data_IF_825197748194
#
_entry.id   IF_825197748194
#
_cell.length_a   1.000
_cell.length_b   1.000
_cell.length_c   1.000
_cell.angle_alpha   90.00
_cell.angle_beta   90.00
_cell.angle_gamma   90.00
#
_symmetry.space_group_name_H-M   'P 1'
#
loop_
_entity.id
_entity.type
_entity.pdbx_description
1 polymer ?
#
# COMPACT_ATOMS: atom_id res chain seq x y z
N UNK A 1 4.36 25.15 -3.84
CA UNK A 1 5.91 26.01 -3.02
C UNK A 1 5.44 25.78 -1.44
N UNK A 2 4.75 26.26 -0.75
CA UNK A 2 4.48 26.23 0.58
C UNK A 2 4.32 24.98 1.26
N UNK A 3 3.42 23.67 0.43
CA UNK A 3 3.32 22.50 0.99
C UNK A 3 4.69 21.99 1.01
N UNK A 4 5.77 21.76 -0.27
CA UNK A 4 7.03 20.91 -0.17
C UNK A 4 8.05 21.85 0.32
N UNK A 5 7.98 23.12 0.78
CA UNK A 5 8.89 23.71 1.76
C UNK A 5 8.02 22.91 3.28
N UNK A 6 7.03 23.35 3.99
CA UNK A 6 6.60 22.24 5.23
C UNK A 6 7.41 20.84 4.66
N UNK A 7 7.02 19.85 3.91
CA UNK A 7 7.47 18.93 4.18
C UNK A 7 9.04 18.94 3.82
N UNK A 8 9.63 19.60 3.36
CA UNK A 8 11.30 19.26 3.10
C UNK A 8 11.61 19.80 4.37
N UNK A 9 11.52 20.54 5.27
CA UNK A 9 11.93 21.02 6.17
C UNK A 9 11.44 20.94 7.85
N UNK A 10 10.21 20.60 7.57
CA UNK A 10 8.90 20.40 8.78
C UNK A 10 7.80 19.61 8.59
N UNK A 11 8.61 18.23 7.88
CA UNK A 11 7.94 17.10 7.77
C UNK A 11 7.05 16.60 9.29
N UNK A 12 7.71 16.31 9.81
CA UNK A 12 6.53 16.31 11.53
C UNK A 12 5.73 17.15 11.31
N UNK A 13 5.22 18.89 11.12
CA UNK A 13 4.40 19.39 11.63
C UNK A 13 3.30 19.07 10.33
N UNK A 14 4.02 18.75 9.42
CA UNK A 14 3.02 18.39 8.23
C UNK A 14 2.36 17.31 8.54
N UNK A 15 3.16 15.95 9.15
CA UNK A 15 2.31 14.92 9.38
C UNK A 15 1.65 15.22 10.37
N UNK A 16 1.68 15.87 11.55
CA UNK A 16 0.46 16.17 12.62
C UNK A 16 -0.45 16.94 11.85
N UNK A 17 -0.16 17.71 11.33
CA UNK A 17 -1.73 18.31 10.31
C UNK A 17 -2.64 17.22 9.62
N UNK A 18 -1.82 16.59 8.71
CA UNK A 18 -2.19 15.47 7.82
C UNK A 18 -2.98 14.63 8.82
N UNK A 19 -2.48 14.28 10.03
CA UNK A 19 -3.19 13.17 10.90
C UNK A 19 -4.64 13.68 11.71
N UNK A 20 -4.16 14.87 12.50
CA UNK A 20 -5.27 15.19 13.59
C UNK A 20 -6.29 16.37 12.97
N UNK A 21 -5.70 16.88 11.85
CA UNK A 21 -6.90 18.27 11.31
C UNK A 21 -7.13 17.83 10.17
N UNK A 22 -6.09 17.14 9.02
CA UNK A 22 -6.88 17.36 7.69
C UNK A 22 -7.93 15.45 7.62
N UNK A 23 -7.20 14.63 8.32
CA UNK A 23 -8.04 13.41 8.52
C UNK A 23 -8.40 12.74 9.90
N UNK A 24 -8.69 13.73 10.56
CA UNK A 24 -9.02 13.64 11.92
C UNK A 24 -10.66 12.80 11.87
N UNK A 25 -11.22 13.05 11.07
CA UNK A 25 -12.28 11.43 11.30
C UNK A 25 -12.37 10.63 10.93
N UNK A 26 -10.52 10.12 10.24
CA UNK A 26 -10.47 8.68 10.35
C UNK A 26 -9.53 8.22 11.73
N UNK A 27 -9.12 8.52 12.81
CA UNK A 27 -8.53 8.70 13.93
C UNK A 27 -8.98 7.29 14.57
N UNK A 28 -10.88 7.22 14.66
CA UNK A 28 -11.22 5.79 15.11
C UNK A 28 -12.53 6.12 14.34
N UNK A 29 -12.43 4.55 13.72
CA UNK A 29 -13.42 3.75 13.41
C UNK A 29 -13.32 2.52 13.13
N UNK A 30 -14.96 2.15 12.73
CA UNK A 30 -14.91 0.97 12.78
C UNK A 30 -14.61 -0.02 11.78
N UNK A 31 -14.42 0.31 11.06
CA UNK A 31 -13.74 0.26 9.45
C UNK A 31 -12.92 1.41 8.51
N UNK A 32 -11.47 0.73 8.34
CA UNK A 32 -10.26 1.88 7.38
C UNK A 32 -10.63 1.77 6.39
N UNK A 33 -10.54 0.31 5.44
CA UNK A 33 -11.22 -0.07 4.15
C UNK A 33 -12.06 0.76 3.78
N UNK A 34 -12.48 0.72 2.57
CA UNK A 34 -13.41 1.52 1.33
C UNK A 34 -14.61 0.61 1.52
N UNK A 35 -14.45 -0.72 1.62
CA UNK A 35 -15.69 -1.34 1.72
C UNK A 35 -15.73 -2.43 2.76
N UNK A 36 -15.24 -2.46 4.29
CA UNK A 36 -15.10 -3.16 5.10
C UNK A 36 -14.54 -4.44 4.85
N UNK A 37 -13.12 -4.96 3.90
CA UNK A 37 -12.41 -5.22 3.64
C UNK A 37 -11.63 -6.04 5.12
N UNK A 38 -11.32 -5.21 5.51
CA UNK A 38 -10.25 -5.09 7.25
C UNK A 38 -10.89 -6.16 8.15
N UNK A 39 -12.84 -5.54 8.13
CA UNK A 39 -12.99 -6.55 8.93
C UNK A 39 -13.78 -7.87 8.76
N UNK A 40 -13.63 -7.82 7.42
CA UNK A 40 -14.14 -9.07 6.73
C UNK A 40 -12.60 -10.09 6.93
N UNK A 41 -11.63 -9.69 6.84
CA UNK A 41 -10.19 -10.12 7.15
C UNK A 41 -9.89 -10.84 8.56
N UNK A 42 -10.24 -9.99 9.58
CA UNK A 42 -10.30 -9.94 10.60
C UNK A 42 -11.49 -11.11 11.35
N UNK A 43 -12.60 -11.21 10.30
CA UNK A 43 -13.44 -12.44 10.62
C UNK A 43 -13.29 -13.89 10.04
N UNK A 44 -12.10 -13.52 8.84
CA UNK A 44 -11.86 -14.71 8.44
C UNK A 44 -10.70 -15.52 8.76
N UNK A 45 -9.74 -14.70 9.13
CA UNK A 45 -8.56 -15.41 9.86
C UNK A 45 -8.47 -15.04 11.37
N UNK A 46 -8.20 -16.01 11.68
CA UNK A 46 -8.44 -16.57 13.33
C UNK A 46 -7.07 -16.85 13.74
N UNK A 47 -6.05 -17.35 12.80
CA UNK A 47 -4.52 -17.62 13.45
C UNK A 47 -4.03 -17.05 12.18
N UNK A 48 -2.21 -16.58 13.13
CA UNK A 48 -1.77 -15.25 12.24
C UNK A 48 -2.05 -14.21 12.45
N UNK A 49 -0.95 -13.30 12.04
CA UNK A 49 -1.22 -11.91 12.42
C UNK A 49 -0.22 -10.92 11.71
N UNK A 50 -0.18 -12.09 10.49
CA UNK A 50 1.19 -10.82 9.29
C UNK A 50 0.53 -10.82 8.29
N UNK A 51 0.69 -9.28 7.91
CA UNK A 51 0.15 -8.65 6.41
C UNK A 51 1.46 -7.90 5.97
N UNK A 52 0.97 -7.99 4.56
CA UNK A 52 1.89 -6.97 3.54
C UNK A 52 1.29 -6.49 3.19
N UNK A 53 0.91 -4.84 3.02
CA UNK A 53 0.23 -3.99 2.32
C UNK A 53 1.35 -2.94 1.43
N UNK A 54 0.48 -3.34 0.01
CA UNK A 54 1.50 -2.75 -1.33
C UNK A 54 0.71 -1.91 -1.93
N UNK A 55 1.36 -0.39 -1.83
CA UNK A 55 0.72 0.59 -2.13
C UNK A 55 -0.24 1.25 -1.20
N UNK A 56 0.06 1.19 0.52
CA UNK A 56 -0.30 1.63 1.61
C UNK A 56 -0.86 2.88 1.59
N UNK A 57 -0.71 3.69 0.92
CA UNK A 57 -0.72 5.17 0.55
C UNK A 57 -0.76 6.01 2.16
N UNK A 58 -2.25 5.61 3.14
CA UNK A 58 -2.05 6.72 3.88
C UNK A 58 -2.65 5.28 5.16
N UNK A 59 -2.17 5.44 6.68
CA UNK A 59 -2.07 4.79 7.41
C UNK A 59 -3.46 4.45 8.42
N UNK A 60 -4.67 5.47 7.74
CA UNK A 60 -5.85 5.67 8.68
C UNK A 60 -6.68 5.82 7.65
N UNK A 61 -6.72 6.50 6.22
CA UNK A 61 -7.86 6.67 5.46
C UNK A 61 -7.51 5.45 4.33
N UNK A 62 -9.05 4.63 4.02
CA UNK A 62 -8.77 3.98 2.66
C UNK A 62 -7.41 2.29 3.37
N UNK A 63 -7.57 2.13 4.01
CA UNK A 63 -6.39 1.22 4.17
C UNK A 63 -6.97 -0.20 4.93
N UNK A 64 -6.89 -1.29 3.99
CA UNK A 64 -6.95 -2.14 4.59
C UNK A 64 -6.57 -3.57 5.69
N UNK A 65 -5.25 -2.42 6.27
CA UNK A 65 -4.35 -3.01 7.07
C UNK A 65 -4.74 -2.55 8.59
N UNK A 66 -5.13 -1.04 8.89
CA UNK A 66 -5.30 0.01 10.03
C UNK A 66 -6.04 -1.10 10.96
N UNK A 67 -7.18 -1.66 10.55
CA UNK A 67 -7.72 -2.33 12.11
C UNK A 67 -7.01 -4.01 12.56
N UNK A 68 -6.60 -4.41 11.58
CA UNK A 68 -5.61 -5.36 11.54
C UNK A 68 -4.44 -4.97 13.18
N UNK A 69 -3.75 -3.90 12.06
CA UNK A 69 -3.21 -3.38 12.85
C UNK A 69 -3.30 -3.39 14.55
N UNK A 70 -4.63 -2.78 14.49
CA UNK A 70 -4.83 -2.18 15.82
C UNK A 70 -5.08 -3.80 17.17
N UNK A 71 -5.97 -5.04 16.02
CA UNK A 71 -5.88 -6.37 16.41
C UNK A 71 -4.61 -7.26 16.81
N UNK A 72 -3.13 -6.11 16.85
CA UNK A 72 -2.40 -7.26 16.95
C UNK A 72 -1.93 -7.34 16.31
N UNK A 73 -1.84 -7.31 14.72
CA UNK A 73 -1.20 -7.88 13.82
C UNK A 73 -0.04 -6.84 13.43
N UNK A 74 1.10 -7.84 12.51
CA UNK A 74 2.47 -6.79 12.12
C UNK A 74 2.59 -7.01 10.80
N UNK A 75 3.09 -6.21 10.50
CA UNK A 75 3.20 -6.20 8.95
C UNK A 75 4.37 -5.59 8.07
N UNK A 76 4.43 -5.65 6.58
CA UNK A 76 5.10 -4.68 6.00
C UNK A 76 4.72 -3.63 4.97
N UNK A 77 4.72 -2.90 5.45
CA UNK A 77 3.69 -1.11 4.45
C UNK A 77 4.75 -1.38 3.47
N UNK A 78 4.44 -0.66 2.33
CA UNK A 78 5.52 -0.40 1.07
C UNK A 78 4.47 0.47 0.22
N UNK A 79 4.97 1.74 0.38
CA UNK A 79 4.46 2.70 -0.91
C UNK A 79 5.86 3.58 -1.44
N UNK A 80 5.81 3.89 -2.89
CA UNK A 80 6.29 4.72 -3.67
C UNK A 80 6.27 6.02 -2.82
N UNK A 81 5.89 6.41 -2.18
CA UNK A 81 5.81 8.08 -1.32
C UNK A 81 6.28 8.40 -0.30
N UNK A 82 7.19 8.39 -0.53
CA UNK A 82 8.24 8.75 0.80
C UNK A 82 7.33 9.18 2.36
N UNK A 83 6.45 10.77 1.98
CA UNK A 83 6.13 11.01 3.09
C UNK A 83 4.36 10.18 3.50
N UNK A 84 4.10 8.93 2.56
CA UNK A 84 3.08 8.03 2.85
C UNK A 84 4.04 7.50 3.79
N UNK A 85 5.01 7.18 3.81
CA UNK A 85 5.96 6.10 4.58
C UNK A 85 6.30 6.75 5.96
N UNK A 86 6.69 7.80 5.87
CA UNK A 86 6.46 8.69 7.24
C UNK A 86 5.40 8.96 8.30
N UNK A 87 4.39 8.61 7.09
CA UNK A 87 3.29 9.01 8.29
C UNK A 87 2.83 7.21 9.27
N UNK A 88 3.06 6.43 7.80
CA UNK A 88 3.54 4.81 8.53
C UNK A 88 4.41 4.98 10.02
N UNK A 89 5.67 5.60 10.03
CA UNK A 89 6.64 5.20 10.50
C UNK A 89 6.01 6.24 11.93
N UNK A 90 5.24 6.81 11.86
CA UNK A 90 4.67 7.79 13.08
C UNK A 90 3.04 6.94 13.75
N UNK A 91 2.45 6.31 13.18
CA UNK A 91 1.40 5.46 13.30
C UNK A 91 1.57 4.23 13.77
N UNK A 92 2.57 3.56 12.97
CA UNK A 92 2.31 2.11 12.97
C UNK A 92 4.20 1.91 13.23
N UNK A 93 4.52 1.98 14.55
CA UNK A 93 5.89 1.92 14.89
C UNK A 93 6.66 0.87 15.08
N UNK A 94 5.13 -0.61 14.62
CA UNK A 94 5.26 -1.56 15.25
C UNK A 94 5.36 -2.37 13.87
N UNK A 95 5.24 -1.95 12.67
CA UNK A 95 5.70 -2.42 11.81
C UNK A 95 6.58 -1.85 11.10
N UNK A 96 7.25 -2.79 9.73
CA UNK A 96 7.71 -2.37 8.89
C UNK A 96 7.65 -1.34 7.67
N UNK A 97 7.92 -0.01 7.55
CA UNK A 97 7.30 0.68 6.33
C UNK A 97 8.56 1.04 5.76
N UNK A 98 8.48 0.22 4.21
CA UNK A 98 9.45 0.57 3.10
C UNK A 98 9.06 1.70 1.73
N UNK A 99 10.04 2.42 2.41
CA UNK A 99 9.60 3.46 0.59
C UNK A 99 10.36 2.73 -0.60
N UNK A 100 9.46 1.88 -1.24
CA UNK A 100 10.23 1.20 -2.60
C UNK A 100 8.96 1.34 -3.29
N UNK A 101 9.40 1.15 -4.80
CA UNK A 101 8.78 0.57 -5.85
C UNK A 101 8.52 -1.22 -5.92
N UNK A 102 7.62 -1.05 -6.31
CA UNK A 102 7.29 -3.13 -6.45
C UNK A 102 7.26 -3.21 -7.67
N UNK A 103 8.09 -4.34 -8.17
CA UNK A 103 7.99 -4.47 -9.89
C UNK A 103 8.36 -5.65 -10.27
N UNK A 104 9.00 -5.92 -11.38
CA UNK A 104 9.26 -7.37 -11.79
C UNK A 104 10.92 -7.10 -11.29
N UNK A 105 11.48 -6.12 -11.86
CA UNK A 105 12.76 -5.84 -12.02
C UNK A 105 13.71 -5.41 -10.74
N UNK A 106 14.69 -5.80 -10.10
CA UNK A 106 15.89 -4.47 -9.08
C UNK A 106 16.30 -3.37 -9.96
N UNK A 107 15.94 -2.16 -9.71
CA UNK A 107 16.44 -1.21 -10.14
C UNK A 107 16.47 0.39 -9.95
N UNK A 108 15.88 0.83 -10.47
CA UNK A 108 14.65 2.52 -10.23
C UNK A 108 14.05 2.73 -11.58
N UNK A 109 12.86 2.95 -10.65
CA UNK A 109 11.81 3.41 -11.61
C UNK A 109 11.17 5.41 -11.20
N UNK A 110 10.82 5.72 -12.40
CA UNK A 110 9.85 6.97 -12.22
C UNK A 110 8.69 6.82 -11.73
N UNK A 111 8.45 7.31 -10.88
CA UNK A 111 6.55 7.69 -10.36
C UNK A 111 6.44 8.70 -10.42
N UNK A 112 4.96 8.55 -11.02
CA UNK A 112 4.63 10.26 -11.34
C UNK A 112 3.45 10.75 -10.22
N UNK A 113 3.59 11.99 -10.16
CA UNK A 113 1.88 12.32 -9.29
C UNK A 113 2.11 13.98 -9.30
N UNK A 114 0.82 14.22 -8.46
CA UNK A 114 0.44 15.53 -8.68
C UNK A 114 0.58 16.24 -7.55
N UNK A 115 0.54 15.95 -6.26
CA UNK A 115 0.64 16.18 -4.75
C UNK A 115 1.24 15.06 -4.10
N UNK A 116 2.16 15.77 -2.73
CA UNK A 116 3.48 15.45 -2.44
C UNK A 116 2.85 14.42 -1.56
N UNK A 117 1.54 14.09 -1.29
CA UNK A 117 0.12 12.97 -0.34
C UNK A 117 -0.49 12.75 -1.48
N UNK A 118 -0.74 12.37 -2.46
CA UNK A 118 -2.27 12.28 -3.21
C UNK A 118 -2.50 10.70 -3.43
N UNK A 119 -3.60 10.38 -3.45
CA UNK A 119 -3.81 8.93 -3.85
C UNK A 119 -3.83 8.60 -5.15
N UNK A 120 -3.53 9.46 -5.88
CA UNK A 120 -3.16 9.00 -7.51
C UNK A 120 -1.51 9.15 -7.92
N UNK A 121 -0.78 8.45 -6.79
CA UNK A 121 0.75 8.32 -7.23
C UNK A 121 0.75 7.10 -7.85
N UNK A 122 1.52 7.23 -9.12
CA UNK A 122 1.82 6.17 -10.27
C UNK A 122 2.98 5.81 -10.63
N UNK A 123 3.24 4.53 -10.92
CA UNK A 123 4.33 4.50 -12.01
C UNK A 123 4.44 4.30 -13.59
N UNK A 124 2.84 4.24 -13.63
CA UNK A 124 2.22 4.79 -15.28
C UNK A 124 2.09 6.24 -15.45
N UNK A 125 2.91 6.47 -16.10
CA UNK A 125 2.19 7.86 -16.93
C UNK A 125 0.90 8.46 -16.94
N UNK A 126 0.39 9.93 -15.95
CA UNK A 126 -1.04 9.71 -16.46
C UNK A 126 -1.26 11.29 -16.63
N UNK A 127 -1.82 12.22 -17.33
CA UNK A 127 -2.13 13.24 -17.90
C UNK A 127 -1.67 14.29 -16.94
N UNK A 128 -3.05 13.69 -15.88
CA UNK A 128 -3.21 15.04 -14.97
C UNK A 128 -1.71 14.88 -13.57
N UNK A 129 -0.73 13.92 -13.87
CA UNK A 129 0.26 13.81 -13.39
C UNK A 129 1.62 14.26 -13.65
N UNK A 130 1.69 15.91 -13.64
CA UNK A 130 2.70 16.72 -13.80
C UNK A 130 4.07 16.60 -13.20
N UNK A 131 3.93 15.80 -12.54
CA UNK A 131 5.37 15.83 -11.19
C UNK A 131 6.00 14.65 -11.11
N UNK A 132 7.37 14.01 -11.60
CA UNK A 132 8.03 12.43 -11.09
C UNK A 132 9.43 13.08 -10.44
N UNK A 133 9.65 11.64 -9.70
CA UNK A 133 10.93 11.42 -9.11
C UNK A 133 11.33 9.55 -9.45
N UNK A 134 12.33 9.99 -9.14
CA UNK A 134 12.95 8.49 -9.29
C UNK A 134 13.25 7.61 -7.66
N UNK A 135 12.46 6.33 -7.95
CA UNK A 135 12.57 5.59 -6.78
C UNK A 135 13.31 4.43 -6.72
N UNK A 136 14.72 3.69 -6.16
CA UNK A 136 14.40 1.93 -6.27
C UNK A 136 13.41 1.39 -6.18
N UNK A 137 13.29 0.59 -6.89
CA UNK A 137 12.48 -0.69 -6.96
C UNK A 137 12.71 -2.13 -6.68
N UNK A 138 12.11 -2.89 -6.62
CA UNK A 138 12.22 -4.30 -6.62
C UNK A 138 11.12 -5.20 -6.42
N UNK A 139 11.45 -6.34 -6.48
CA UNK A 139 10.60 -7.44 -6.39
C UNK A 139 9.94 -7.64 -5.05
N UNK A 140 8.79 -7.95 -4.79
CA UNK A 140 8.26 -8.33 -4.07
C UNK A 140 8.76 -8.97 -2.63
N UNK A 141 9.20 -10.45 -2.97
CA UNK A 141 9.90 -11.87 -2.85
C UNK A 141 11.41 -10.76 -2.28
N UNK A 142 12.12 -10.37 -2.95
CA UNK A 142 13.23 -9.82 -2.04
C UNK A 142 13.30 -8.47 -1.34
N UNK A 143 11.76 -7.25 -1.66
CA UNK A 143 12.25 -7.04 -0.30
C UNK A 143 12.11 -7.53 1.00
N UNK A 144 11.21 -8.56 0.74
CA UNK A 144 10.89 -9.42 2.29
C UNK A 144 11.70 -10.12 2.73
N UNK A 145 12.80 -10.40 1.50
CA UNK A 145 13.91 -11.37 1.92
C UNK A 145 14.92 -10.57 2.80
N UNK A 146 14.96 -9.44 2.79
CA UNK A 146 15.66 -8.21 3.60
C UNK A 146 14.61 -8.28 4.27
N UNK A 147 13.97 -8.74 5.34
CA UNK A 147 13.37 -8.24 6.42
C UNK A 147 13.34 -9.06 7.18
N UNK A 148 12.90 -9.18 8.58
CA UNK A 148 13.03 -10.26 9.51
C UNK A 148 11.77 -11.25 9.34
N UNK A 149 10.98 -10.75 8.16
CA UNK A 149 9.82 -11.51 7.70
C UNK A 149 10.45 -12.80 6.53
N UNK A 150 11.23 -12.59 6.10
CA UNK A 150 12.00 -13.65 5.25
C UNK A 150 11.64 -15.18 5.34
N UNK A 151 10.83 -15.88 4.33
CA UNK A 151 10.39 -17.14 4.23
C UNK A 151 9.36 -17.10 5.18
N UNK A 152 8.43 -15.72 5.77
CA UNK A 152 7.11 -15.98 6.34
C UNK A 152 5.88 -16.21 5.61
N UNK A 153 5.23 -17.39 5.68
CA UNK A 153 3.90 -17.46 5.46
C UNK A 153 2.63 -15.75 5.58
N UNK A 154 2.59 -15.37 4.22
CA UNK A 154 1.68 -14.33 4.19
C UNK A 154 0.24 -14.72 5.09
N UNK A 155 -0.46 -13.71 5.91
CA UNK A 155 -1.75 -14.40 6.14
C UNK A 155 -2.77 -13.37 5.32
N UNK A 156 -2.29 -12.04 4.84
CA UNK A 156 -3.38 -11.33 4.44
C UNK A 156 -2.16 -10.29 3.24
N UNK A 157 -2.49 -10.17 2.19
CA UNK A 157 -1.66 -9.66 1.09
C UNK A 157 -2.67 -8.47 0.90
N UNK A 158 -2.66 -7.67 1.02
CA UNK A 158 -3.30 -5.69 0.33
C UNK A 158 -2.46 -5.77 -1.05
N UNK A 159 -2.79 -5.21 -2.39
CA UNK A 159 -2.19 -4.40 -3.13
C UNK A 159 -3.01 -3.76 -4.15
N UNK A 160 -2.90 -2.24 -4.15
CA UNK A 160 -3.12 -1.25 -4.73
C UNK A 160 -2.18 -0.42 -5.00
N UNK A 161 -1.72 -0.86 -6.53
CA UNK A 161 -0.68 -0.70 -7.15
C UNK A 161 -0.61 0.67 -8.09
N UNK A 162 -2.34 1.21 -8.19
CA UNK A 162 -2.19 2.22 -9.22
C UNK A 162 -1.78 1.42 -10.62
N UNK A 163 -2.81 0.78 -11.04
CA UNK A 163 -2.59 -0.53 -12.21
C UNK A 163 -1.26 -1.32 -12.74
N UNK A 164 -0.49 -1.27 -11.65
CA UNK A 164 1.10 -2.35 -11.82
C UNK A 164 0.71 -3.44 -10.57
N UNK A 165 -0.26 -4.08 -10.23
CA UNK A 165 -1.02 -4.58 -9.07
C UNK A 165 -0.65 -6.29 -10.00
N UNK A 166 -1.00 -6.30 -10.93
CA UNK A 166 -0.06 -7.67 -11.54
C UNK A 166 0.99 -8.06 -11.66
N UNK A 167 1.94 -6.86 -11.84
CA UNK A 167 3.64 -6.81 -12.20
C UNK A 167 3.81 -7.34 -10.53
N UNK A 168 2.95 -6.06 -9.34
CA UNK A 168 2.91 -6.97 -8.24
C UNK A 168 3.34 -8.03 -8.01
N UNK A 169 2.17 -8.89 -7.95
CA UNK A 169 1.80 -10.12 -7.83
C UNK A 169 2.65 -11.50 -8.24
N UNK A 170 3.03 -10.93 -9.74
CA UNK A 170 4.13 -11.72 -10.23
C UNK A 170 5.58 -11.52 -9.98
N UNK A 171 6.01 -10.54 -9.01
CA UNK A 171 6.82 -10.22 -8.05
C UNK A 171 7.51 -11.30 -7.02
N UNK A 172 6.03 -12.09 -6.63
CA UNK A 172 5.97 -12.47 -5.10
C UNK A 172 6.55 -13.94 -5.46
N UNK A 173 7.36 -14.63 -5.13
CA UNK A 173 7.42 -16.37 -5.10
C UNK A 173 6.39 -16.81 -3.96
N UNK A 174 5.20 -17.30 -4.57
CA UNK A 174 4.04 -17.97 -4.01
C UNK A 174 4.20 -18.94 -2.84
N UNK A 175 5.43 -19.95 -3.93
CA UNK A 175 5.77 -20.99 -2.92
C UNK A 175 6.43 -20.30 -1.61
N UNK A 176 7.06 -19.96 -1.50
CA UNK A 176 8.13 -19.26 0.24
C UNK A 176 7.05 -18.16 1.24
N UNK A 177 6.13 -17.66 0.11
CA UNK A 177 5.26 -16.41 1.30
C UNK A 177 3.76 -16.84 1.18
N UNK A 178 3.46 -17.88 0.18
CA UNK A 178 1.95 -18.64 0.19
C UNK A 178 1.05 -17.37 0.86
N UNK A 179 0.29 -16.70 0.60
CA UNK A 179 -0.86 -15.57 0.81
C UNK A 179 -2.01 -16.59 1.26
N UNK A 180 -2.49 -16.29 2.48
CA UNK A 180 -3.76 -17.03 2.86
C UNK A 180 -5.26 -16.30 2.41
N UNK A 181 -5.10 -15.18 2.16
CA UNK A 181 -5.71 -14.37 1.39
C UNK A 181 -4.99 -12.97 0.74
N UNK A 182 -5.84 -12.59 -0.76
CA UNK A 182 -5.02 -11.58 -1.44
C UNK A 182 -6.33 -10.83 -1.22
N UNK A 183 -6.19 -9.31 -0.86
CA UNK A 183 -6.96 -7.99 -1.70
C UNK A 183 -6.37 -7.63 -3.13
N UNK A 184 -6.86 -7.45 -3.76
CA UNK A 184 -6.10 -6.56 -4.87
C UNK A 184 -7.14 -5.78 -5.98
N UNK A 185 -6.84 -4.52 -6.04
CA UNK A 185 -7.23 -3.83 -6.71
C UNK A 185 -7.06 -4.35 -8.43
N UNK A 186 -8.46 -4.33 -9.31
CA UNK A 186 -8.62 -4.56 -10.57
C UNK A 186 -9.25 -3.71 -11.24
N UNK A 187 -8.67 -2.86 -11.97
CA UNK A 187 -8.79 -1.78 -12.87
C UNK A 187 -9.76 -2.50 -13.94
N UNK A 188 -10.48 -2.32 -14.64
CA UNK A 188 -11.24 -2.63 -15.33
C UNK A 188 -12.32 -1.65 -16.05
N UNK A 189 -13.63 -1.72 -16.73
CA UNK A 189 -14.41 -0.78 -17.37
C UNK A 189 -15.55 -1.11 -16.52
N UNK A 190 -15.80 -1.65 -15.39
CA UNK A 190 -16.95 -1.83 -13.72
C UNK A 190 -18.19 -1.51 -14.19
N UNK A 191 -17.85 -0.06 -14.76
CA UNK A 191 -19.19 0.85 -15.69
C UNK A 191 -19.85 0.16 -16.68
N UNK A 192 -19.52 -1.14 -17.62
CA UNK A 192 -20.49 -1.84 -18.21
C UNK A 192 -20.68 -2.82 -17.70
N UNK A 193 -22.27 -3.58 -17.46
CA UNK A 193 -23.20 -4.65 -16.92
C UNK A 193 -22.64 -5.73 -16.83
N UNK A 194 -21.67 -5.97 -17.79
CA UNK A 194 -20.94 -7.09 -18.53
C UNK A 194 -19.38 -7.10 -18.06
N UNK A 195 -19.34 -6.62 -16.82
CA UNK A 195 -17.61 -6.60 -16.56
C UNK A 195 -17.45 -8.61 -16.22
N UNK A 196 -16.32 -9.45 -16.69
CA UNK A 196 -16.22 -10.51 -16.87
C UNK A 196 -14.68 -10.80 -16.08
N UNK A 197 -14.36 -11.09 -14.76
CA UNK A 197 -13.59 -11.27 -14.49
C UNK A 197 -12.82 -12.38 -15.01
N UNK A 198 -13.06 -13.41 -14.87
CA UNK A 198 -12.15 -14.54 -15.68
C UNK A 198 -11.56 -13.74 -17.58
N UNK A 199 -11.41 -13.05 -18.05
CA UNK A 199 -11.24 -12.63 -19.14
C UNK A 199 -10.07 -11.28 -18.29
N UNK A 200 -9.96 -11.24 -17.05
CA UNK A 200 -8.97 -10.35 -16.11
C UNK A 200 -7.79 -11.13 -15.72
N UNK A 201 -6.11 -10.36 -16.24
CA UNK A 201 -5.26 -11.35 -16.38
C UNK A 201 -4.69 -11.63 -14.83
N UNK A 202 -5.26 -10.59 -13.73
CA UNK A 202 -4.79 -10.94 -12.18
C UNK A 202 -6.04 -12.35 -11.73
N UNK A 203 -7.26 -12.41 -12.59
CA UNK A 203 -7.97 -13.40 -12.34
C UNK A 203 -7.49 -15.29 -12.85
N UNK A 204 -6.57 -15.66 -14.22
CA UNK A 204 -5.92 -16.29 -14.97
C UNK A 204 -4.67 -16.66 -13.96
#
# INVERSE_FOLDING_TARGET
MFKEFLIKYFSFIYILHNLYIKNKYYIKRDTYADSGEDKFILKKIKKGKFYVDVGCHHPLRINNCHLLYENNWRGVNIDINEISIKIFDYVRKEDLNVNSAVSLNKGYVNYFYDKPLSGYTSLIKKKNLKKTKKIKSNRLDNILDSTKYKNKKIDFLSIDAEGKDFDVLKSLDFKRYEPKSICIEIWGKAKKKNFNLKKNSIYK
#
